data_IF_552466290364
#
_entry.id   IF_552466290364
#
_cell.length_a   1.000
_cell.length_b   1.000
_cell.length_c   1.000
_cell.angle_alpha   90.00
_cell.angle_beta   90.00
_cell.angle_gamma   90.00
#
_symmetry.space_group_name_H-M   'P 1'
#
loop_
_entity.id
_entity.type
_entity.pdbx_description
1 polymer ?
#
# COMPACT_ATOMS: atom_id res chain seq x y z
N UNK A 1 4.62 -0.71 22.78
CA UNK A 1 4.51 -1.12 21.40
C UNK A 1 5.38 -2.62 20.99
N UNK A 2 4.45 -3.83 20.10
CA UNK A 2 4.76 -4.80 19.37
C UNK A 2 5.93 -4.34 18.74
N UNK A 3 7.07 -5.52 18.40
CA UNK A 3 8.09 -4.83 17.87
C UNK A 3 8.38 -6.04 16.74
N UNK A 4 8.86 -5.81 15.20
CA UNK A 4 8.51 -6.35 14.34
C UNK A 4 9.89 -6.20 13.28
N UNK A 5 10.11 -7.54 12.93
CA UNK A 5 10.95 -8.23 12.26
C UNK A 5 12.86 -7.92 12.68
N UNK A 6 13.29 -7.18 12.33
CA UNK A 6 14.99 -6.86 13.26
C UNK A 6 14.95 -5.75 13.88
N UNK A 7 13.60 -5.50 15.27
CA UNK A 7 13.44 -4.54 16.21
C UNK A 7 13.71 -5.35 17.31
N UNK A 8 15.27 -4.73 18.01
CA UNK A 8 15.49 -5.38 19.43
C UNK A 8 15.64 -4.38 20.60
N UNK A 9 15.29 -4.78 21.89
CA UNK A 9 16.24 -3.70 22.63
C UNK A 9 17.75 -4.12 23.09
N UNK A 10 18.13 -3.05 22.41
CA UNK A 10 19.98 -3.34 22.97
C UNK A 10 20.39 -2.19 23.78
N UNK A 11 20.05 -3.08 25.31
CA UNK A 11 20.49 -2.01 26.27
C UNK A 11 19.62 -0.62 26.91
N UNK A 12 18.32 -0.61 26.25
CA UNK A 12 17.72 0.16 26.71
C UNK A 12 17.21 1.33 25.74
N UNK A 13 18.04 0.61 24.69
CA UNK A 13 17.86 1.53 23.34
C UNK A 13 17.16 0.71 22.22
N UNK A 14 16.09 1.13 21.14
CA UNK A 14 15.84 0.70 20.21
C UNK A 14 16.70 0.39 19.24
N UNK A 15 16.90 -0.85 18.45
CA UNK A 15 17.87 -1.28 17.27
C UNK A 15 16.99 -1.74 16.15
N UNK A 16 17.62 -1.37 15.05
CA UNK A 16 16.39 -1.61 13.64
C UNK A 16 17.57 -2.25 12.79
N UNK A 17 17.38 -3.02 12.03
CA UNK A 17 18.50 -3.43 11.07
C UNK A 17 19.96 -3.56 11.65
N UNK A 18 20.49 -4.05 12.91
CA UNK A 18 21.52 -3.93 13.48
C UNK A 18 21.96 -2.63 13.75
N UNK A 19 20.91 -1.48 13.90
CA UNK A 19 21.95 -0.09 14.10
C UNK A 19 21.04 0.24 15.43
N UNK A 20 21.21 1.16 16.24
CA UNK A 20 20.68 1.87 16.71
C UNK A 20 19.68 3.22 16.27
N UNK A 21 18.50 3.16 17.15
CA UNK A 21 18.12 4.37 16.42
C UNK A 21 18.83 5.80 16.74
N UNK A 22 19.13 5.72 18.06
CA UNK A 22 20.40 7.14 18.05
C UNK A 22 21.16 7.83 17.42
N UNK A 23 22.38 6.58 16.63
CA UNK A 23 23.15 6.54 15.99
C UNK A 23 22.27 6.61 14.20
N UNK A 24 21.01 6.18 13.87
CA UNK A 24 20.17 6.73 12.80
C UNK A 24 19.54 8.44 12.98
N UNK A 25 19.22 8.68 14.19
CA UNK A 25 19.27 10.04 14.29
C UNK A 25 20.15 11.51 14.27
N UNK A 26 20.99 10.66 14.68
CA UNK A 26 22.20 11.66 14.24
C UNK A 26 23.28 11.62 13.14
N UNK A 27 22.86 10.38 12.76
CA UNK A 27 23.12 10.63 11.16
C UNK A 27 22.27 11.10 10.04
N UNK A 28 21.24 11.28 9.72
CA UNK A 28 20.33 11.34 9.32
C UNK A 28 19.20 12.40 9.68
N UNK A 29 19.19 12.68 11.18
CA UNK A 29 18.41 13.67 11.73
C UNK A 29 17.30 13.16 11.77
N UNK A 30 15.73 13.92 12.55
CA UNK A 30 14.22 13.72 12.43
C UNK A 30 13.15 14.70 11.96
N UNK A 31 12.49 14.58 11.71
CA UNK A 31 11.97 12.89 11.51
C UNK A 31 12.44 12.21 10.09
N UNK A 32 12.38 11.03 10.79
CA UNK A 32 12.74 9.98 9.69
C UNK A 32 12.29 8.90 9.71
N UNK A 33 11.61 8.36 8.48
CA UNK A 33 11.08 7.21 8.17
C UNK A 33 12.12 6.13 7.84
N UNK A 34 12.24 5.03 8.76
CA UNK A 34 13.52 3.78 8.90
C UNK A 34 12.15 2.67 8.33
N UNK A 35 13.20 2.03 7.32
CA UNK A 35 12.25 0.92 6.36
C UNK A 35 13.16 -0.51 6.60
N UNK A 36 13.02 -1.24 7.62
CA UNK A 36 13.32 -2.84 7.76
C UNK A 36 13.57 -3.31 6.55
N UNK A 37 14.80 -3.53 5.87
CA UNK A 37 14.87 -4.35 4.35
C UNK A 37 14.53 -5.53 4.66
N UNK A 38 14.90 -6.25 5.81
CA UNK A 38 15.05 -7.62 5.85
C UNK A 38 13.55 -7.94 6.12
N UNK A 39 12.66 -7.39 6.98
CA UNK A 39 11.27 -7.92 7.19
C UNK A 39 10.62 -7.49 5.46
N UNK A 40 10.66 -6.49 5.19
CA UNK A 40 10.28 -6.07 3.54
C UNK A 40 10.44 -7.70 2.45
N UNK A 41 11.68 -7.82 2.27
CA UNK A 41 12.27 -9.01 2.27
C UNK A 41 11.65 -10.30 2.17
N UNK A 42 11.35 -10.41 3.55
CA UNK A 42 10.46 -11.95 4.26
C UNK A 42 9.41 -11.75 3.66
N UNK A 43 8.33 -10.72 3.94
CA UNK A 43 7.31 -10.49 3.60
C UNK A 43 7.10 -10.91 2.31
N UNK A 44 7.71 -9.91 1.69
CA UNK A 44 7.77 -10.45 -0.27
C UNK A 44 8.00 -11.91 -0.45
N UNK A 45 8.76 -12.94 0.05
CA UNK A 45 8.83 -14.24 0.17
C UNK A 45 7.92 -15.13 0.76
N UNK A 46 7.45 -14.35 1.71
CA UNK A 46 6.26 -15.11 2.38
C UNK A 46 5.06 -15.32 1.73
N UNK A 47 4.99 -14.09 0.64
CA UNK A 47 3.72 -14.58 -0.44
C UNK A 47 4.07 -15.38 -1.65
N UNK A 48 5.38 -14.69 -1.87
CA UNK A 48 5.74 -15.62 -3.05
C UNK A 48 5.40 -16.82 -3.09
N UNK A 49 6.38 -17.72 -1.66
CA UNK A 49 6.35 -18.98 -1.93
C UNK A 49 5.26 -19.71 -1.02
N UNK A 50 3.96 -18.83 -0.76
CA UNK A 50 3.15 -19.44 -0.15
C UNK A 50 1.50 -19.69 -0.73
N UNK A 51 1.38 -18.07 -1.75
CA UNK A 51 0.77 -17.66 -2.93
C UNK A 51 1.21 -19.22 -4.11
N UNK A 52 0.61 -20.12 -4.33
CA UNK A 52 1.60 -20.98 -5.36
C UNK A 52 0.39 -22.33 -5.26
N UNK A 53 0.28 -22.94 -6.51
CA UNK A 53 -0.57 -23.97 -6.50
C UNK A 53 0.18 -24.66 -8.16
N UNK A 54 -0.02 -25.70 -7.92
CA UNK A 54 0.38 -26.58 -9.39
C UNK A 54 -0.80 -27.13 -10.58
N UNK A 55 -2.04 -26.20 -10.15
CA UNK A 55 -2.75 -26.41 -10.97
C UNK A 55 -3.07 -24.95 -12.32
N UNK A 56 -2.44 -23.64 -11.93
CA UNK A 56 -2.47 -22.43 -12.39
C UNK A 56 -1.06 -21.79 -11.81
N UNK A 57 -0.68 -20.82 -12.89
CA UNK A 57 0.18 -19.71 -12.52
C UNK A 57 -0.17 -18.63 -11.53
N UNK A 58 0.28 -18.44 -10.53
CA UNK A 58 0.02 -17.53 -9.64
C UNK A 58 1.41 -16.48 -9.57
N UNK A 59 0.40 -14.86 -9.56
CA UNK A 59 1.45 -13.59 -9.62
C UNK A 59 1.40 -13.26 -8.43
N UNK A 60 1.92 -12.42 -7.60
CA UNK A 60 2.30 -11.31 -6.26
C UNK A 60 2.09 -10.10 -7.06
N UNK A 61 1.57 -9.35 -7.03
CA UNK A 61 1.95 -7.59 -7.40
C UNK A 61 1.61 -6.66 -6.48
N UNK A 62 3.05 -6.30 -5.90
CA UNK A 62 3.26 -5.20 -5.38
C UNK A 62 2.21 -4.47 -4.90
N UNK A 63 1.15 -3.73 -4.10
CA UNK A 63 0.35 -1.93 -4.02
C UNK A 63 1.42 -1.06 -4.01
N UNK A 64 1.96 -0.47 -5.18
CA UNK A 64 2.74 0.67 -4.96
C UNK A 64 2.48 2.06 -3.96
N UNK A 65 0.84 2.22 -4.36
CA UNK A 65 0.41 3.03 -3.85
C UNK A 65 0.77 3.30 -1.86
N UNK A 66 1.23 1.68 -1.30
CA UNK A 66 1.29 1.92 0.22
C UNK A 66 2.57 2.79 0.41
N UNK A 67 3.77 2.06 -0.46
CA UNK A 67 5.22 3.05 -0.29
C UNK A 67 5.78 3.05 -1.73
N UNK A 68 5.62 3.73 -1.96
CA UNK A 68 6.94 3.96 -3.91
C UNK A 68 8.42 4.51 -3.79
N UNK A 69 9.60 3.97 -3.99
CA UNK A 69 11.08 4.26 -4.01
C UNK A 69 11.53 3.96 -5.50
N UNK A 70 12.58 4.02 -5.82
CA UNK A 70 13.47 3.40 -6.58
C UNK A 70 14.06 2.00 -5.83
N UNK A 71 14.24 2.08 -4.75
CA UNK A 71 14.98 1.30 -3.80
C UNK A 71 13.66 0.15 -3.62
N UNK A 72 12.46 0.23 -3.64
CA UNK A 72 11.33 -0.81 -3.47
C UNK A 72 11.22 -1.46 -4.66
N UNK A 73 11.35 -0.35 -5.66
CA UNK A 73 11.21 -1.13 -6.70
C UNK A 73 11.95 -2.12 -7.42
N UNK A 74 13.30 -2.18 -6.65
CA UNK A 74 14.60 -2.81 -7.10
C UNK A 74 14.22 -4.52 -6.34
N UNK A 75 13.42 -4.23 -4.85
CA UNK A 75 13.12 -5.43 -4.03
C UNK A 75 12.22 -6.44 -4.89
N UNK A 76 11.32 -5.34 -5.26
CA UNK A 76 10.24 -5.98 -6.52
C UNK A 76 10.40 -6.63 -7.35
N UNK A 77 11.19 -6.57 -8.27
CA UNK A 77 11.82 -7.05 -9.16
C UNK A 77 12.84 -8.33 -8.76
N UNK A 78 13.74 -8.08 -7.62
CA UNK A 78 14.83 -8.84 -7.17
C UNK A 78 13.70 -10.31 -6.88
N UNK A 79 12.63 -10.30 -6.35
CA UNK A 79 12.12 -10.98 -5.20
C UNK A 79 11.09 -11.68 -6.63
N UNK A 80 10.90 -11.01 -7.75
CA UNK A 80 10.02 -11.84 -9.22
C UNK A 80 8.87 -11.60 -8.66
N UNK A 81 8.46 -10.24 -8.28
CA UNK A 81 6.97 -9.90 -7.85
C UNK A 81 6.62 -9.05 -9.10
N UNK A 82 5.48 -8.83 -9.15
CA UNK A 82 4.98 -7.62 -10.27
C UNK A 82 4.79 -6.09 -9.31
N UNK A 83 4.05 -5.06 -9.75
CA UNK A 83 4.39 -4.19 -9.14
C UNK A 83 3.06 -3.03 -10.13
N UNK A 84 2.02 -2.57 -9.10
CA UNK A 84 0.82 -1.44 -9.79
C UNK A 84 1.38 -0.33 -9.32
N UNK A 85 0.66 0.98 -10.12
CA UNK A 85 0.53 2.15 -10.35
C UNK A 85 -0.52 2.55 -10.58
N UNK A 86 -0.92 3.73 -10.05
CA UNK A 86 -2.51 4.48 -9.93
C UNK A 86 -1.98 5.95 -10.98
N UNK A 87 -0.81 6.08 -11.21
CA UNK A 87 -0.66 7.77 -11.33
C UNK A 87 0.34 7.97 -12.74
N UNK A 88 0.66 8.62 -13.51
CA UNK A 88 1.98 8.98 -14.07
C UNK A 88 3.09 9.25 -13.54
N UNK A 89 3.04 9.80 -12.61
CA UNK A 89 4.26 9.83 -11.14
C UNK A 89 4.81 8.62 -10.31
N UNK A 90 3.99 7.55 -10.34
CA UNK A 90 4.43 5.84 -10.01
C UNK A 90 4.58 5.79 -11.39
N UNK A 91 3.86 5.42 -12.50
CA UNK A 91 4.68 4.88 -13.65
C UNK A 91 6.31 5.59 -13.83
N UNK A 92 6.47 6.66 -13.87
CA UNK A 92 7.74 7.61 -13.74
C UNK A 92 8.71 7.04 -12.83
N UNK A 93 8.35 6.63 -11.39
CA UNK A 93 9.14 6.63 -10.57
C UNK A 93 9.64 5.06 -10.73
N UNK A 94 8.33 4.23 -11.37
CA UNK A 94 9.05 2.32 -11.67
C UNK A 94 9.60 2.70 -12.84
N UNK A 95 9.48 3.44 -14.32
CA UNK A 95 10.43 3.60 -15.10
C UNK A 95 12.00 4.04 -15.03
N UNK A 96 11.89 4.93 -14.21
CA UNK A 96 13.20 5.37 -13.41
C UNK A 96 13.99 4.80 -12.82
N UNK A 97 13.39 3.32 -11.71
CA UNK A 97 14.02 2.45 -11.23
C UNK A 97 14.74 1.72 -12.05
N UNK A 98 14.45 1.65 -13.26
CA UNK A 98 14.76 0.48 -14.26
C UNK A 98 14.96 -0.73 -14.06
N UNK A 99 13.53 -1.14 -13.67
CA UNK A 99 12.53 -2.27 -13.63
C UNK A 99 12.14 -2.77 -14.91
N UNK A 100 11.85 -4.21 -15.34
CA UNK A 100 10.98 -4.29 -16.56
C UNK A 100 9.53 -3.66 -16.39
N UNK A 101 9.03 -3.02 -17.37
CA UNK A 101 7.66 -2.06 -17.36
C UNK A 101 7.15 -3.48 -17.77
N UNK A 102 7.23 -4.68 -18.06
CA UNK A 102 6.29 -5.93 -18.53
C UNK A 102 5.62 -6.23 -16.78
N UNK A 103 6.06 -5.52 -15.85
CA UNK A 103 5.73 -6.11 -14.45
C UNK A 103 4.90 -5.12 -13.97
N UNK A 104 4.19 -4.53 -14.94
CA UNK A 104 3.83 -2.86 -14.20
C UNK A 104 2.54 -3.21 -14.84
N UNK A 105 1.08 -3.22 -13.74
CA UNK A 105 -0.08 -2.92 -14.07
C UNK A 105 -0.91 -1.62 -13.64
N UNK A 106 -1.62 -0.99 -14.69
CA UNK A 106 -1.70 0.23 -14.57
C UNK A 106 -3.24 0.22 -14.00
N UNK A 107 -3.80 0.90 -12.88
CA UNK A 107 -4.86 1.06 -11.58
C UNK A 107 -5.63 2.45 -12.10
N UNK A 108 -6.41 2.83 -11.52
CA UNK A 108 -7.09 3.98 -11.07
C UNK A 108 -8.56 4.01 -11.89
N UNK A 109 -9.17 4.76 -11.13
CA UNK A 109 -10.61 5.42 -11.66
C UNK A 109 -11.04 6.25 -12.61
N UNK A 110 -9.79 7.00 -13.02
CA UNK A 110 -10.06 7.89 -13.98
C UNK A 110 -8.66 8.39 -14.50
N UNK A 111 -7.98 7.28 -15.51
CA UNK A 111 -6.78 7.54 -15.75
C UNK A 111 -6.75 8.82 -16.75
N UNK A 112 -5.64 9.53 -17.20
CA UNK A 112 -5.88 10.84 -17.65
C UNK A 112 -4.91 10.13 -19.18
N UNK A 113 -5.32 10.85 -20.22
CA UNK A 113 -4.44 10.10 -21.72
C UNK A 113 -3.29 10.02 -21.82
N UNK A 114 -2.48 11.27 -20.87
CA UNK A 114 -1.61 11.50 -21.14
C UNK A 114 -0.70 10.27 -19.90
N UNK A 115 -1.52 9.75 -19.05
CA UNK A 115 -1.44 8.51 -18.67
C UNK A 115 -1.49 7.10 -19.26
N UNK A 116 -2.21 7.53 -19.99
CA UNK A 116 -2.46 6.08 -21.12
C UNK A 116 -1.51 6.05 -22.04
N UNK A 117 -1.16 7.01 -22.60
CA UNK A 117 -0.05 7.23 -23.41
C UNK A 117 1.27 6.89 -22.84
N UNK A 118 1.37 6.68 -21.54
CA UNK A 118 2.60 6.57 -21.26
C UNK A 118 2.34 5.27 -20.63
N UNK A 119 1.43 4.73 -20.69
CA UNK A 119 1.20 3.20 -20.66
C UNK A 119 1.69 2.83 -21.78
N UNK A 120 1.73 2.97 -22.48
CA UNK A 120 1.65 2.43 -24.00
C UNK A 120 3.06 2.36 -24.46
N UNK A 121 3.63 3.89 -24.38
CA UNK A 121 5.12 4.29 -24.51
C UNK A 121 6.44 3.57 -23.76
N UNK A 122 5.88 2.84 -22.52
CA UNK A 122 6.55 2.49 -21.61
C UNK A 122 6.38 0.88 -21.61
N UNK A 123 5.45 0.70 -22.62
CA UNK A 123 5.07 -0.92 -23.13
C UNK A 123 4.78 -1.62 -21.45
N UNK A 124 4.08 -1.22 -20.96
CA UNK A 124 3.94 -2.26 -19.20
C UNK A 124 2.89 -3.39 -20.18
N UNK A 125 2.95 -4.13 -18.92
CA UNK A 125 2.34 -5.22 -18.24
C UNK A 125 0.31 -5.11 -19.12
N UNK A 126 -0.03 -4.69 -17.88
CA UNK A 126 -1.94 -4.39 -18.29
C UNK A 126 -2.15 -3.60 -17.85
N UNK A 127 -3.47 -2.71 -18.38
CA UNK A 127 -3.90 -1.55 -17.74
C UNK A 127 -5.30 -2.45 -17.30
N UNK A 128 -5.82 -2.00 -16.04
CA UNK A 128 -6.78 -2.40 -15.23
C UNK A 128 -8.12 -1.41 -15.78
N UNK A 129 -9.12 -1.45 -16.87
CA UNK A 129 -9.72 -0.94 -16.95
C UNK A 129 -10.62 -0.98 -16.09
N UNK A 130 -11.61 0.20 -15.55
CA UNK A 130 -12.21 0.94 -14.31
C UNK A 130 -14.13 0.95 -14.74
N UNK A 131 -13.84 1.22 -15.84
CA UNK A 131 -15.34 1.60 -16.49
C UNK A 131 -15.21 1.36 -18.29
N UNK A 132 -16.38 1.70 -18.27
CA UNK A 132 -17.07 1.63 -19.83
C UNK A 132 -16.41 2.26 -21.28
N UNK A 133 -16.56 3.43 -20.58
CA UNK A 133 -15.85 4.86 -21.18
C UNK A 133 -14.01 5.22 -21.00
N UNK A 134 -13.50 3.88 -20.24
CA UNK A 134 -11.93 4.14 -20.84
C UNK A 134 -11.82 3.27 -21.68
N UNK A 135 -12.50 2.27 -22.26
CA UNK A 135 -12.49 1.15 -22.87
C UNK A 135 -12.31 1.64 -24.12
N UNK A 136 -13.10 3.08 -25.13
CA UNK A 136 -13.18 3.33 -26.07
C UNK A 136 -11.86 4.31 -26.22
N UNK A 137 -11.53 5.30 -24.90
CA UNK A 137 -10.02 6.24 -24.74
C UNK A 137 -9.26 4.98 -25.12
N UNK A 138 -9.16 3.70 -24.27
CA UNK A 138 -7.47 3.01 -24.47
C UNK A 138 -7.30 2.54 -25.98
N UNK A 139 -8.47 2.06 -26.17
CA UNK A 139 -8.77 1.81 -27.68
C UNK A 139 -8.50 2.93 -28.91
N UNK A 140 -8.80 4.11 -28.76
CA UNK A 140 -8.13 5.03 -29.43
C UNK A 140 -6.91 5.14 -29.39
N UNK A 141 -6.05 5.38 -28.33
CA UNK A 141 -4.76 5.47 -28.19
C UNK A 141 -3.92 4.58 -29.14
N UNK A 142 -4.56 3.28 -28.34
CA UNK A 142 -3.72 2.01 -29.19
C UNK A 142 -3.38 1.85 -30.24
N UNK A 143 -4.79 2.66 -31.51
CA UNK A 143 -4.62 2.94 -33.00
C UNK A 143 -4.24 3.98 -33.29
N UNK A 144 -3.99 5.24 -32.37
CA UNK A 144 -3.23 6.29 -32.89
C UNK A 144 -1.32 5.75 -33.08
N UNK A 145 -1.06 4.97 -31.60
CA UNK A 145 0.08 4.59 -31.90
C UNK A 145 0.06 3.23 -32.33
N UNK A 146 -0.66 2.62 -33.08
CA UNK A 146 -0.35 1.00 -34.04
C UNK A 146 0.22 0.01 -32.85
N UNK A 147 -0.46 0.35 -31.81
CA UNK A 147 -0.41 -0.66 -30.51
C UNK A 147 -1.24 -1.49 -30.29
N UNK A 148 -1.11 -2.85 -29.28
CA UNK A 148 -2.35 -3.09 -28.55
C UNK A 148 -1.56 -3.02 -27.27
N UNK A 149 -2.51 -3.37 -26.61
CA UNK A 149 -2.13 -3.80 -24.93
C UNK A 149 -2.63 -4.89 -24.34
N UNK A 150 -2.73 -5.34 -23.25
CA UNK A 150 -3.44 -6.05 -22.55
C UNK A 150 -4.22 -5.54 -21.48
N UNK A 151 -5.35 -5.78 -21.48
CA UNK A 151 -6.46 -5.16 -20.56
C UNK A 151 -7.44 -6.18 -19.38
N UNK A 152 -7.30 -6.24 -17.92
CA UNK A 152 -8.46 -6.26 -17.38
C UNK A 152 -9.71 -5.77 -17.02
N UNK A 153 -10.83 -5.92 -16.72
CA UNK A 153 -12.15 -4.76 -16.39
C UNK A 153 -12.08 -5.08 -14.83
N UNK A 154 -11.61 -4.45 -13.82
CA UNK A 154 -11.99 -3.88 -12.68
C UNK A 154 -13.48 -4.26 -12.45
N UNK A 155 -13.81 -5.08 -11.53
CA UNK A 155 -15.66 -5.22 -10.99
C UNK A 155 -15.46 -4.93 -9.69
N UNK A 156 -17.23 -4.80 -9.45
CA UNK A 156 -17.35 -4.67 -8.23
C UNK A 156 -18.60 -5.84 -7.70
N UNK A 157 -17.60 -6.48 -6.89
CA UNK A 157 -18.64 -7.98 -7.05
C UNK A 157 -19.26 -8.11 -5.78
N UNK A 158 -19.80 -7.03 -4.73
CA UNK A 158 -20.83 -6.30 -3.70
C UNK A 158 -20.48 -7.09 -2.66
N UNK A 159 -19.46 -7.44 -2.37
CA UNK A 159 -18.87 -8.01 -0.71
C UNK A 159 -18.40 -7.25 -0.03
N UNK A 160 -19.19 -6.94 1.06
CA UNK A 160 -18.90 -6.04 2.16
C UNK A 160 -18.03 -6.62 2.91
N UNK A 161 -16.75 -6.39 3.28
CA UNK A 161 -15.90 -6.76 4.17
C UNK A 161 -16.09 -6.07 5.27
N UNK A 162 -16.79 -5.69 6.18
CA UNK A 162 -16.92 -4.74 7.08
C UNK A 162 -15.16 -3.86 8.09
N UNK A 163 -14.99 -3.86 6.75
CA UNK A 163 -14.23 -2.24 7.17
C UNK A 163 -14.56 -1.19 7.63
N UNK A 164 -13.52 -0.29 7.58
CA UNK A 164 -14.11 1.46 7.64
C UNK A 164 -14.60 2.07 6.45
N UNK A 165 -15.50 2.89 6.76
CA UNK A 165 -16.28 3.40 5.51
C UNK A 165 -15.66 3.82 3.76
N UNK A 166 -14.40 4.57 4.90
CA UNK A 166 -13.58 5.16 3.43
C UNK A 166 -12.17 3.86 3.09
N UNK A 167 -12.53 2.88 3.15
CA UNK A 167 -11.71 1.77 2.57
C UNK A 167 -12.33 0.92 2.23
N UNK A 168 -13.84 0.60 2.16
CA UNK A 168 -14.65 -0.40 1.51
C UNK A 168 -14.66 0.07 0.03
N UNK A 169 -14.43 -0.91 -1.21
CA UNK A 169 -14.44 -0.47 -2.66
C UNK A 169 -15.11 -1.66 -3.03
N UNK A 170 -15.93 -2.17 -2.77
CA UNK A 170 -16.98 -3.04 -3.48
C UNK A 170 -18.39 -3.15 -2.73
N UNK A 171 -19.06 -1.95 -2.51
CA UNK A 171 -20.32 -1.82 -1.70
C UNK A 171 -20.95 -1.34 -3.42
N UNK A 172 -22.33 -0.94 -3.13
CA UNK A 172 -22.64 -0.82 -4.73
C UNK A 172 -22.66 0.06 -5.36
N UNK A 173 -22.40 1.47 -4.56
CA UNK A 173 -22.52 2.60 -3.90
C UNK A 173 -20.94 2.53 -4.90
N UNK A 174 -19.67 2.34 -4.55
CA UNK A 174 -18.08 1.93 -5.00
C UNK A 174 -17.91 2.78 -6.57
N UNK A 175 -17.47 4.07 -6.32
CA UNK A 175 -16.85 4.77 -7.33
C UNK A 175 -15.75 3.72 -8.01
N UNK A 176 -15.57 2.53 -8.24
CA UNK A 176 -14.65 1.67 -8.54
C UNK A 176 -15.09 0.46 -9.13
N UNK A 177 -14.61 0.06 -10.93
CA UNK A 177 -15.03 -1.06 -11.07
C UNK A 177 -16.67 -0.78 -11.76
N UNK A 178 -16.70 -1.74 -12.38
CA UNK A 178 -18.16 -2.01 -13.22
C UNK A 178 -18.64 -2.81 -12.52
N UNK A 179 -20.11 -3.06 -12.11
CA UNK A 179 -21.11 -4.06 -10.78
C UNK A 179 -21.15 -5.18 -12.24
N UNK A 180 -21.03 -6.28 -10.92
CA UNK A 180 -21.29 -7.51 -11.61
C UNK A 180 -23.34 -7.32 -12.34
N UNK A 181 -23.75 -6.79 -10.91
CA UNK A 181 -25.48 -7.02 -11.33
C UNK A 181 -25.67 -6.21 -11.99
N UNK A 182 -25.16 -4.85 -13.16
CA UNK A 182 -25.93 -4.17 -13.78
C UNK A 182 -26.05 -5.40 -15.23
N UNK A 183 -27.04 -5.25 -15.60
CA UNK A 183 -27.66 -6.35 -17.20
C UNK A 183 -26.85 -5.52 -18.03
N UNK A 184 -26.35 -5.11 -18.07
CA UNK A 184 -24.78 -4.20 -19.42
C UNK A 184 -23.88 -4.59 -18.96
N UNK A 185 -23.48 -5.27 -18.01
CA UNK A 185 -22.24 -5.82 -17.68
C UNK A 185 -21.63 -6.77 -18.55
N UNK A 186 -22.81 -7.63 -19.36
CA UNK A 186 -21.82 -8.83 -20.36
C UNK A 186 -21.69 -8.18 -21.51
N UNK A 187 -22.34 -6.67 -21.85
CA UNK A 187 -22.34 -6.35 -23.11
C UNK A 187 -21.35 -5.39 -23.04
N UNK A 188 -20.54 -4.60 -21.98
CA UNK A 188 -19.42 -3.76 -21.50
C UNK A 188 -18.26 -5.22 -21.80
N UNK A 189 -18.45 -6.22 -21.47
CA UNK A 189 -17.22 -7.12 -21.56
C UNK A 189 -17.31 -7.48 -23.04
N UNK A 190 -18.45 -7.60 -23.34
CA UNK A 190 -18.23 -8.12 -25.36
C UNK A 190 -17.63 -6.60 -25.83
N UNK A 191 -17.82 -5.44 -25.59
CA UNK A 191 -17.27 -4.72 -26.43
C UNK A 191 -15.83 -4.39 -25.92
N UNK A 192 -14.78 -5.07 -25.09
CA UNK A 192 -13.76 -5.48 -24.78
C UNK A 192 -12.93 -6.48 -25.75
N UNK A 193 -13.93 -7.51 -25.85
CA UNK A 193 -12.99 -8.77 -26.35
C UNK A 193 -13.16 -8.63 -28.02
N UNK A 194 -14.48 -7.93 -28.41
CA UNK A 194 -14.82 -7.06 -29.79
C UNK A 194 -13.80 -6.77 -30.23
N UNK A 195 -12.96 -5.86 -29.47
CA UNK A 195 -11.65 -4.77 -29.60
C UNK A 195 -10.53 -5.32 -30.47
N UNK A 196 -10.24 -4.81 -31.51
CA UNK A 196 -8.53 -5.76 -32.14
C UNK A 196 -7.61 -4.96 -31.35
N UNK A 197 -7.84 -4.11 -30.67
CA UNK A 197 -6.55 -3.45 -30.18
C UNK A 197 -6.23 -4.03 -28.72
N UNK A 198 -6.96 -4.50 -28.18
CA UNK A 198 -7.48 -4.71 -26.44
C UNK A 198 -7.29 -6.64 -26.69
N UNK A 199 -6.72 -6.83 -25.80
CA UNK A 199 -6.21 -7.92 -25.56
C UNK A 199 -6.83 -8.50 -24.02
N UNK A 200 -8.11 -8.75 -23.92
CA UNK A 200 -8.57 -9.05 -22.74
C UNK A 200 -8.11 -10.38 -22.16
N UNK A 201 -7.43 -10.18 -20.88
CA UNK A 201 -6.97 -10.68 -19.59
C UNK A 201 -7.95 -11.59 -19.24
N UNK A 202 -9.22 -11.26 -18.38
CA UNK A 202 -10.13 -11.20 -17.32
C UNK A 202 -10.76 -10.17 -16.62
N UNK A 203 -10.91 -10.78 -15.10
CA UNK A 203 -11.14 -9.69 -14.18
C UNK A 203 -10.24 -9.49 -13.16
N UNK A 204 -10.79 -8.18 -12.46
CA UNK A 204 -9.99 -7.92 -11.08
C UNK A 204 -10.69 -7.34 -10.04
N UNK A 205 -10.85 -7.84 -9.02
CA UNK A 205 -11.58 -7.05 -7.95
C UNK A 205 -10.66 -6.78 -6.58
N UNK A 206 -11.61 -6.27 -6.01
CA UNK A 206 -10.27 -5.39 -4.67
C UNK A 206 -11.56 -4.90 -3.28
N UNK A 207 -11.89 -5.74 -2.69
CA UNK A 207 -12.88 -5.94 -1.47
C UNK A 207 -12.55 -5.28 -0.35
N UNK A 208 -11.38 -4.69 0.00
CA UNK A 208 -11.32 -3.50 0.82
C UNK A 208 -9.91 -3.75 1.28
N UNK A 209 -9.69 -3.33 2.62
CA UNK A 209 -8.20 -2.46 3.16
C UNK A 209 -8.65 -3.02 4.82
N UNK A 210 -6.78 -3.48 5.35
CA UNK A 210 -7.01 -4.04 6.45
C UNK A 210 -8.25 -5.14 7.16
N UNK A 211 -8.41 -5.89 6.53
CA UNK A 211 -9.35 -7.54 6.72
C UNK A 211 -7.88 -8.38 7.11
N UNK A 212 -8.70 -9.15 8.12
CA UNK A 212 -7.56 -9.67 8.90
C UNK A 212 -8.94 -11.47 8.88
N UNK A 213 -9.77 -11.34 8.43
CA UNK A 213 -10.65 -12.77 8.22
C UNK A 213 -10.75 -12.85 6.67
N UNK A 214 -10.26 -14.39 6.74
CA UNK A 214 -10.55 -15.05 5.36
C UNK A 214 -11.61 -15.47 4.66
N UNK A 215 -12.90 -15.28 5.35
CA UNK A 215 -14.09 -15.66 4.92
C UNK A 215 -14.58 -14.75 3.76
N UNK A 216 -14.20 -12.87 4.13
CA UNK A 216 -14.32 -11.96 3.34
C UNK A 216 -13.56 -12.39 2.03
N UNK A 217 -12.43 -12.78 1.89
CA UNK A 217 -11.52 -13.34 0.42
C UNK A 217 -12.37 -14.72 -0.04
N UNK A 218 -12.85 -15.59 1.25
CA UNK A 218 -13.33 -17.22 0.23
C UNK A 218 -14.28 -16.79 -0.39
N UNK A 219 -15.50 -15.93 0.54
CA UNK A 219 -16.78 -15.23 -0.41
C UNK A 219 -16.17 -14.86 -2.07
N UNK A 220 -15.44 -13.21 -1.67
CA UNK A 220 -14.93 -12.76 -3.13
C UNK A 220 -14.29 -13.98 -4.11
N UNK A 221 -13.55 -14.74 -3.52
CA UNK A 221 -13.19 -15.40 -4.50
C UNK A 221 -14.15 -16.94 -5.71
N UNK A 222 -15.04 -17.26 -4.82
CA UNK A 222 -16.45 -17.92 -5.04
C UNK A 222 -17.24 -16.91 -6.13
N UNK A 223 -17.26 -15.64 -5.69
CA UNK A 223 -18.00 -14.95 -6.64
C UNK A 223 -17.36 -14.79 -8.31
N UNK A 224 -16.23 -14.06 -7.15
CA UNK A 224 -15.06 -14.41 -9.08
C UNK A 224 -15.34 -15.09 -9.76
N UNK A 225 -14.75 -16.27 -9.58
CA UNK A 225 -14.65 -17.86 -10.26
C UNK A 225 -16.32 -17.97 -10.94
N UNK A 226 -17.10 -17.74 -10.09
CA UNK A 226 -18.60 -18.12 -10.50
C UNK A 226 -19.04 -17.03 -11.88
N UNK A 227 -19.09 -16.06 -11.44
CA UNK A 227 -19.26 -14.90 -12.55
C UNK A 227 -18.10 -14.82 -13.23
N UNK A 228 -17.34 -15.31 -13.38
CA UNK A 228 -16.10 -15.72 -14.76
C UNK A 228 -16.67 -16.53 -15.56
N UNK A 229 -16.80 -18.13 -15.07
CA UNK A 229 -17.78 -18.80 -15.69
C UNK A 229 -18.43 -18.10 -16.35
N UNK A 230 -19.48 -17.26 -16.04
CA UNK A 230 -20.88 -16.98 -16.64
C UNK A 230 -20.60 -16.23 -17.83
N UNK A 231 -19.72 -15.03 -17.27
CA UNK A 231 -19.39 -14.47 -19.00
C UNK A 231 -18.90 -15.45 -19.50
N UNK A 232 -17.89 -15.79 -19.32
CA UNK A 232 -17.38 -17.11 -20.24
C UNK A 232 -17.93 -18.09 -21.18
N UNK A 233 -19.09 -18.70 -20.86
CA UNK A 233 -20.40 -19.64 -21.19
C UNK A 233 -20.94 -18.27 -22.03
N UNK A 234 -21.73 -17.19 -21.36
CA UNK A 234 -22.26 -16.73 -22.07
C UNK A 234 -21.51 -15.57 -23.82
N UNK A 235 -20.73 -15.71 -23.40
CA UNK A 235 -20.07 -14.59 -24.62
C UNK A 235 -19.34 -15.76 -25.73
N UNK A 236 -19.07 -16.90 -24.91
CA UNK A 236 -18.21 -17.99 -25.81
C UNK A 236 -17.27 -17.89 -25.52
N UNK A 237 -16.36 -17.51 -25.09
CA UNK A 237 -14.89 -16.69 -24.79
C UNK A 237 -13.95 -17.63 -24.18
N UNK A 238 -12.83 -17.34 -23.75
CA UNK A 238 -11.64 -17.68 -22.73
C UNK A 238 -11.65 -16.99 -21.99
N UNK A 239 -11.52 -16.88 -20.42
CA UNK A 239 -11.11 -15.35 -19.42
C UNK A 239 -9.76 -15.90 -18.98
N UNK A 240 -8.73 -16.01 -19.37
CA UNK A 240 -7.35 -16.48 -18.46
C UNK A 240 -6.63 -15.85 -17.44
N UNK A 241 -7.37 -14.78 -17.19
CA UNK A 241 -7.16 -14.41 -15.68
C UNK A 241 -7.92 -13.85 -14.76
N UNK A 242 -7.41 -14.44 -13.31
CA UNK A 242 -8.45 -13.27 -12.42
C UNK A 242 -7.20 -12.81 -11.21
N UNK A 243 -7.40 -11.61 -10.90
CA UNK A 243 -6.81 -10.86 -9.82
C UNK A 243 -7.95 -11.00 -8.91
N UNK A 244 -7.30 -11.13 -8.06
CA UNK A 244 -8.08 -11.32 -6.50
C UNK A 244 -7.73 -9.91 -5.63
N UNK A 245 -7.04 -9.17 -6.22
CA UNK A 245 -6.19 -7.55 -5.23
C UNK A 245 -5.73 -7.52 -4.14
N UNK A 246 -5.95 -6.73 -3.26
CA UNK A 246 -5.25 -6.95 -1.75
C UNK A 246 -6.43 -6.52 -0.61
N UNK A 247 -5.60 -5.66 0.44
CA UNK A 247 -6.58 -5.81 1.52
C UNK A 247 -6.01 -6.41 2.31
N UNK A 248 -4.75 -7.12 2.76
CA UNK A 248 -4.20 -8.41 3.88
C UNK A 248 -4.27 -7.28 5.42
N UNK A 249 -4.64 -7.41 6.28
CA UNK A 249 -4.57 -6.58 7.68
C UNK A 249 -2.69 -6.29 8.38
N UNK A 250 -2.94 -5.66 8.99
CA UNK A 250 -1.78 -6.00 9.50
C UNK A 250 -1.99 -5.33 11.27
N UNK A 251 -1.03 -5.81 11.85
CA UNK A 251 -0.88 -5.05 13.23
C UNK A 251 -0.72 -3.50 13.32
N UNK A 252 -1.04 -2.83 13.86
CA UNK A 252 -1.58 -1.76 14.76
C UNK A 252 -1.49 -1.09 16.01
N UNK A 253 -2.16 -2.35 16.70
CA UNK A 253 -2.08 -1.89 18.24
C UNK A 253 -2.27 -3.12 18.90
N UNK A 254 -2.64 -3.52 19.93
CA UNK A 254 -3.18 -4.44 20.54
C UNK A 254 -4.54 -4.78 20.36
N UNK A 255 -5.44 -4.01 20.02
CA UNK A 255 -6.56 -4.69 19.01
C UNK A 255 -7.04 -4.94 18.24
N UNK A 256 -5.64 -5.21 17.26
CA UNK A 256 -5.23 -5.58 16.21
C UNK A 256 -4.93 -6.92 16.10
N UNK A 257 -5.37 -8.68 15.16
CA UNK A 257 -4.54 -9.80 15.17
C UNK A 257 -3.95 -9.84 13.95
N UNK A 258 -2.08 -10.14 14.62
CA UNK A 258 -1.66 -10.27 13.25
C UNK A 258 -2.00 -11.55 12.33
N UNK A 259 -1.67 -11.34 10.92
CA UNK A 259 -2.25 -12.03 9.85
C UNK A 259 -0.97 -13.03 9.75
N UNK A 260 -1.07 -14.31 10.54
CA UNK A 260 0.03 -15.73 9.47
C UNK A 260 -0.16 -15.49 8.18
N UNK A 261 0.60 -14.41 7.13
CA UNK A 261 0.49 -14.58 6.10
C UNK A 261 0.85 -16.10 5.39
N UNK A 262 1.58 -17.17 5.90
CA UNK A 262 1.70 -18.49 5.12
C UNK A 262 0.53 -19.27 5.45
N UNK A 263 -0.21 -19.77 6.22
CA UNK A 263 -1.70 -20.25 6.82
C UNK A 263 -2.59 -19.33 5.92
N UNK A 264 -2.51 -17.72 6.06
CA UNK A 264 -3.90 -16.97 4.79
C UNK A 264 -3.69 -17.33 3.42
N UNK A 265 -2.44 -17.34 2.87
CA UNK A 265 -1.95 -17.56 1.64
C UNK A 265 -2.09 -19.25 0.86
N UNK A 266 -2.25 -20.25 2.09
CA UNK A 266 -2.64 -21.91 1.59
C UNK A 266 -3.88 -21.97 1.59
N UNK A 267 -4.49 -21.13 2.82
CA UNK A 267 -6.09 -21.11 3.20
C UNK A 267 -6.87 -20.92 1.29
N UNK A 268 -6.24 -19.01 1.41
CA UNK A 268 -6.76 -18.81 0.04
C UNK A 268 -6.70 -20.09 -1.49
N UNK A 269 -5.21 -20.84 -1.58
CA UNK A 269 -5.04 -21.70 -2.49
C UNK A 269 -5.76 -22.67 -2.61
N UNK A 270 -6.13 -23.62 -1.68
CA UNK A 270 -7.27 -24.39 -1.38
C UNK A 270 -8.53 -24.24 -1.72
N UNK A 271 -9.24 -22.66 -1.34
CA UNK A 271 -10.14 -22.47 -1.49
C UNK A 271 -10.47 -21.83 -2.84
N UNK A 272 -9.46 -21.25 -3.49
CA UNK A 272 -9.54 -21.06 -5.15
C UNK A 272 -9.49 -22.62 -5.97
N UNK A 273 -8.69 -23.78 -5.12
CA UNK A 273 -8.80 -24.86 -6.43
C UNK A 273 -10.30 -25.48 -5.99
N UNK A 274 -10.66 -25.63 -4.98
CA UNK A 274 -11.86 -26.52 -4.70
C UNK A 274 -13.08 -25.71 -5.27
N UNK A 275 -12.99 -24.23 -5.38
CA UNK A 275 -13.95 -23.22 -5.85
C UNK A 275 -13.92 -23.64 -7.61
N UNK A 276 -12.54 -23.66 -8.32
CA UNK A 276 -12.16 -24.02 -9.75
C UNK A 276 -13.11 -25.50 -9.92
N UNK A 277 -12.56 -26.37 -9.20
CA UNK A 277 -13.02 -27.53 -9.38
C UNK A 277 -14.91 -27.66 -9.02
N UNK A 278 -15.35 -26.79 -7.90
CA UNK A 278 -16.88 -27.03 -7.72
C UNK A 278 -17.73 -26.57 -9.38
N UNK A 279 -16.85 -24.94 -9.84
CA UNK A 279 -17.44 -24.63 -11.07
C UNK A 279 -17.06 -25.44 -12.53
N UNK A 280 -16.19 -26.22 -12.19
CA UNK A 280 -15.75 -27.45 -13.22
C UNK A 280 -15.01 -26.07 -14.24
N UNK A 281 -13.92 -25.59 -13.43
CA UNK A 281 -13.75 -24.24 -14.54
C UNK A 281 -11.95 -24.30 -14.46
N UNK A 282 -11.60 -23.88 -15.59
CA UNK A 282 -10.14 -23.81 -15.69
C UNK A 282 -9.37 -22.52 -15.91
N UNK A 283 -8.52 -21.97 -14.99
CA UNK A 283 -7.91 -20.81 -15.22
C UNK A 283 -6.16 -20.73 -15.54
N UNK A 284 -5.40 -20.16 -16.63
CA UNK A 284 -4.05 -19.77 -16.32
C UNK A 284 -3.51 -19.10 -15.46
N UNK A 285 -3.81 -18.39 -14.97
CA UNK A 285 -3.55 -17.36 -13.96
C UNK A 285 -3.94 -16.84 -12.91
N UNK A 286 -3.77 -16.55 -11.84
CA UNK A 286 -4.52 -15.99 -10.26
C UNK A 286 -3.44 -14.88 -10.06
N UNK A 287 -3.95 -13.93 -9.72
CA UNK A 287 -3.05 -12.65 -9.09
C UNK A 287 -3.93 -12.08 -7.46
N UNK A 288 -2.70 -11.80 -6.70
CA UNK A 288 -3.25 -11.26 -5.65
C UNK A 288 -2.20 -9.85 -5.34
N UNK A 289 -2.77 -8.66 -4.62
CA UNK A 289 -2.02 -7.40 -4.36
C UNK A 289 -1.63 -7.36 -3.15
N UNK A 290 -0.82 -7.35 -2.47
CA UNK A 290 -0.58 -7.40 -1.64
C UNK A 290 0.46 -5.94 -1.06
N UNK A 291 0.14 -4.97 -0.38
CA UNK A 291 0.94 -3.51 -0.37
C UNK A 291 0.92 -3.62 1.17
N UNK A 292 0.02 -2.88 2.10
CA UNK A 292 -0.09 -2.66 3.25
C UNK A 292 1.19 -4.08 4.25
N UNK A 293 0.83 -4.95 3.99
CA UNK A 293 1.30 -6.06 4.68
C UNK A 293 2.56 -7.03 4.04
N UNK A 294 2.75 -6.10 3.38
CA UNK A 294 4.55 -6.22 2.98
C UNK A 294 5.57 -5.29 3.80
N UNK A 295 5.08 -3.73 3.75
CA UNK A 295 5.73 -2.42 4.12
C UNK A 295 5.55 -2.27 5.29
N UNK A 296 3.78 -2.15 5.79
CA UNK A 296 3.50 -1.51 7.16
C UNK A 296 4.13 -1.61 8.72
N UNK A 297 4.48 -2.67 8.98
CA UNK A 297 4.97 -3.35 9.74
C UNK A 297 6.62 -3.36 9.98
N UNK A 298 6.77 -3.35 9.06
CA UNK A 298 8.75 -3.11 8.26
C UNK A 298 8.80 -1.77 8.40
N UNK A 299 7.95 -0.30 8.63
CA UNK A 299 8.57 0.83 8.36
C UNK A 299 8.06 1.87 9.96
N UNK A 300 8.99 2.15 10.09
CA UNK A 300 8.72 3.14 11.29
C UNK A 300 9.13 4.50 11.27
N UNK A 301 8.70 5.32 12.01
CA UNK A 301 8.71 6.99 12.18
C UNK A 301 9.04 7.30 13.34
N UNK A 302 10.76 7.54 13.46
CA UNK A 302 11.90 8.64 14.32
C UNK A 302 10.99 9.89 14.56
N UNK A 303 10.80 10.27 15.81
CA UNK A 303 10.93 11.71 15.97
C UNK A 303 11.54 12.24 17.03
N UNK A 304 12.06 13.08 17.26
CA UNK A 304 12.58 14.45 18.29
C UNK A 304 11.70 14.83 19.24
N UNK A 305 11.47 14.49 20.61
CA UNK A 305 10.42 15.11 21.21
C UNK A 305 11.14 16.70 21.64
N UNK A 306 10.48 17.62 21.50
CA UNK A 306 10.69 18.87 21.80
C UNK A 306 10.51 19.31 23.10
N UNK A 307 9.56 18.87 23.70
CA UNK A 307 8.82 19.44 24.61
C UNK A 307 7.74 18.28 25.29
N UNK A 308 7.62 18.64 26.60
CA UNK A 308 6.11 18.01 27.59
C UNK A 308 5.34 19.46 27.56
N UNK A 309 4.23 19.36 27.68
CA UNK A 309 2.68 20.08 28.73
C UNK A 309 1.71 19.36 29.12
N UNK A 310 1.59 20.04 30.38
CA UNK A 310 0.16 19.49 31.04
C UNK A 310 -0.73 20.62 31.17
N UNK A 311 -1.54 20.50 30.45
CA UNK A 311 -2.48 21.38 30.49
C UNK A 311 -3.37 21.51 31.86
N UNK A 312 -4.15 22.22 32.22
CA UNK A 312 -4.97 22.69 33.12
C UNK A 312 -6.07 22.07 33.08
N UNK A 313 -6.68 21.33 32.69
CA UNK A 313 -7.28 19.90 32.35
C UNK A 313 -6.89 18.78 32.79
N UNK A 314 -5.81 18.89 32.45
CA UNK A 314 -4.77 17.63 33.21
C UNK A 314 -4.32 16.43 32.11
N UNK A 315 -4.06 17.34 30.69
CA UNK A 315 -4.12 16.68 29.65
C UNK A 315 -2.30 16.53 29.49
N UNK A 316 -1.92 15.67 29.40
CA UNK A 316 -0.58 15.83 28.92
C UNK A 316 0.17 15.34 27.57
N UNK A 317 0.81 16.34 27.00
CA UNK A 317 1.21 16.89 25.85
C UNK A 317 2.76 16.07 25.63
N UNK A 318 3.03 15.62 24.62
CA UNK A 318 4.32 15.15 24.27
C UNK A 318 4.46 15.84 22.82
N UNK A 319 5.33 16.81 22.59
CA UNK A 319 5.25 17.67 21.49
C UNK A 319 6.74 16.96 20.56
N UNK A 320 6.64 16.70 19.29
CA UNK A 320 7.44 16.38 18.32
C UNK A 320 7.50 16.78 17.23
N UNK A 321 9.18 16.79 16.44
CA UNK A 321 9.75 17.43 15.17
C UNK A 321 9.07 17.43 13.96
N UNK A 322 7.96 16.62 14.18
CA UNK A 322 6.95 16.26 12.68
C UNK A 322 5.72 16.86 13.05
N UNK A 323 4.66 15.91 12.71
CA UNK A 323 3.38 15.66 12.91
C UNK A 323 2.59 15.12 11.58
N UNK A 324 1.58 15.25 11.57
CA UNK A 324 0.47 14.60 10.79
C UNK A 324 0.74 15.28 9.14
N UNK A 325 1.89 16.15 8.60
CA UNK A 325 2.44 16.03 7.38
C UNK A 325 3.01 14.91 7.34
N UNK A 326 3.99 13.89 7.89
CA UNK A 326 3.80 12.82 7.70
C UNK A 326 3.54 11.35 8.36
N UNK A 327 2.94 11.86 8.87
CA UNK A 327 1.17 10.55 9.34
C UNK A 327 -0.17 11.31 9.28
N UNK A 328 -0.49 11.29 8.35
CA UNK A 328 -2.02 11.97 8.50
C UNK A 328 -2.80 11.58 8.51
N UNK A 329 -2.79 9.70 8.66
CA UNK A 329 -3.62 8.82 9.06
C UNK A 329 -4.57 8.82 10.35
N UNK A 330 -3.79 9.36 11.38
CA UNK A 330 -4.87 9.96 12.36
C UNK A 330 -5.79 10.51 12.51
N UNK A 331 -5.56 11.86 11.79
CA UNK A 331 -6.46 12.99 11.56
C UNK A 331 -7.41 12.52 10.75
N UNK A 332 -7.06 11.85 9.83
CA UNK A 332 -8.05 11.62 8.64
C UNK A 332 -9.15 10.57 8.55
N UNK A 333 -8.36 9.29 9.24
CA UNK A 333 -8.91 7.84 9.40
C UNK A 333 -9.15 7.54 10.66
N UNK A 334 -8.52 8.52 11.89
CA UNK A 334 -8.65 8.30 13.52
C UNK A 334 -7.93 6.72 13.56
N UNK A 335 -6.62 6.72 13.04
CA UNK A 335 -5.97 5.38 12.75
C UNK A 335 -5.22 5.32 13.90
N UNK A 336 -5.27 4.62 14.90
CA UNK A 336 -4.52 4.22 16.21
C UNK A 336 -2.77 3.81 15.94
N UNK A 337 -2.03 4.16 16.59
CA UNK A 337 -0.77 3.93 16.44
C UNK A 337 0.39 3.32 18.09
N UNK A 338 0.78 2.73 17.82
CA UNK A 338 1.92 2.58 19.17
C UNK A 338 3.19 3.09 18.41
N UNK A 339 3.70 3.95 20.11
CA UNK A 339 5.03 4.40 20.18
C UNK A 339 5.56 3.91 21.34
N UNK A 340 7.42 4.30 21.46
CA UNK A 340 8.06 4.28 22.51
C UNK A 340 8.70 5.45 22.47
N UNK A 341 9.40 5.50 23.48
CA UNK A 341 10.63 6.11 23.98
C UNK A 341 11.82 5.62 23.49
N UNK A 342 12.06 5.59 22.51
CA UNK A 342 12.97 4.59 21.75
C UNK A 342 14.13 4.27 22.12
N UNK A 343 14.99 5.58 23.22
CA UNK A 343 16.52 5.52 23.85
C UNK A 343 16.33 5.69 25.41
N UNK A 344 15.07 5.06 25.72
CA UNK A 344 14.62 4.81 27.06
C UNK A 344 13.99 3.01 27.12
N UNK A 345 14.29 2.15 25.97
CA UNK A 345 13.46 1.43 26.35
C UNK A 345 12.89 -0.05 27.85
N UNK A 346 14.11 0.52 28.61
CA UNK A 346 14.00 -0.17 29.48
C UNK A 346 13.26 0.46 30.99
N UNK A 347 12.99 2.03 30.77
CA UNK A 347 11.66 2.73 32.05
C UNK A 347 10.63 1.94 31.10
N UNK A 348 9.82 2.71 32.41
CA UNK A 348 8.45 2.29 33.14
C UNK A 348 7.11 3.14 31.99
N UNK A 349 6.79 1.87 31.21
CA UNK A 349 5.64 3.09 30.69
C UNK A 349 4.39 3.19 31.30
N UNK A 350 4.49 4.19 32.46
CA UNK A 350 3.37 4.44 33.05
C UNK A 350 2.67 5.98 32.70
N UNK A 351 2.97 6.70 32.21
CA UNK A 351 2.32 7.88 32.08
C UNK A 351 1.52 7.90 30.72
N UNK A 352 0.08 8.76 30.81
CA UNK A 352 -0.62 8.71 29.59
C UNK A 352 -0.49 9.90 28.90
N UNK A 353 -0.18 9.92 27.96
CA UNK A 353 0.11 11.70 27.29
C UNK A 353 -0.76 11.54 25.84
N UNK A 354 -0.77 12.13 25.36
CA UNK A 354 -1.06 12.71 23.79
C UNK A 354 0.22 13.26 23.21
N UNK A 355 0.25 12.40 21.79
CA UNK A 355 1.83 12.82 21.10
C UNK A 355 1.20 13.51 20.28
N UNK A 356 1.38 15.15 20.10
CA UNK A 356 1.19 16.27 19.09
C UNK A 356 2.47 16.89 18.33
N UNK A 357 2.07 17.14 16.61
CA UNK A 357 3.27 17.24 16.14
C UNK A 357 3.09 18.61 16.17
N UNK A 358 4.12 19.28 15.57
CA UNK A 358 4.52 20.57 15.52
C UNK A 358 3.70 21.87 14.59
N UNK A 359 2.42 20.95 13.72
CA UNK A 359 2.07 22.14 12.89
C UNK A 359 0.73 22.66 13.53
N UNK A 360 0.24 24.10 13.05
CA UNK A 360 -0.19 24.94 13.47
C UNK A 360 -1.97 24.47 13.16
N UNK A 361 -2.64 23.65 13.67
CA UNK A 361 -3.30 22.60 13.64
C UNK A 361 -3.67 21.94 14.80
N UNK A 362 -4.88 21.79 15.08
CA UNK A 362 -5.83 21.45 16.45
C UNK A 362 -5.78 19.56 16.65
N UNK A 363 -6.15 19.45 14.88
CA UNK A 363 -5.78 17.96 14.80
C UNK A 363 -4.25 16.88 14.50
N UNK A 364 -3.56 17.75 15.01
CA UNK A 364 -2.25 17.17 14.79
C UNK A 364 -2.01 16.54 16.15
N UNK A 365 -2.35 15.26 16.24
CA UNK A 365 -2.15 14.45 17.02
C UNK A 365 -2.20 13.03 16.15
N UNK A 366 -0.88 12.65 16.90
CA UNK A 366 -0.09 11.54 16.21
C UNK A 366 -0.70 10.21 16.81
N UNK A 367 -0.60 10.34 18.60
CA UNK A 367 -1.49 9.43 19.28
C UNK A 367 -1.73 9.88 20.87
N UNK A 368 -3.12 9.37 20.78
CA UNK A 368 -3.56 10.28 21.95
C UNK A 368 -4.16 9.25 23.15
N UNK A 369 -3.80 9.22 24.11
CA UNK A 369 -4.34 8.90 25.65
C UNK A 369 -3.50 7.49 25.65
N UNK A 370 -2.44 7.02 25.57
CA UNK A 370 -1.77 5.85 25.27
C UNK A 370 -0.64 6.09 26.48
N UNK A 371 -0.37 4.50 27.07
CA UNK A 371 1.04 5.06 28.38
C UNK A 371 1.77 5.01 27.45
N UNK A 372 3.20 5.94 27.79
CA UNK A 372 4.27 6.01 27.52
C UNK A 372 5.88 6.16 28.52
N UNK A 373 6.61 5.47 28.28
CA UNK A 373 7.34 6.16 29.04
C UNK A 373 7.60 7.35 29.57
N UNK A 374 8.34 8.08 30.47
CA UNK A 374 8.49 9.50 30.84
C UNK A 374 9.68 10.55 29.57
N UNK A 375 8.80 11.05 28.93
CA UNK A 375 9.63 11.64 27.79
C UNK A 375 10.01 12.99 28.34
N UNK A 376 11.18 13.36 27.74
CA UNK A 376 11.87 14.80 28.01
C UNK A 376 12.74 15.40 26.52
N UNK A 377 12.88 16.69 26.80
CA UNK A 377 13.35 17.43 25.91
C UNK A 377 14.45 16.80 24.99
N UNK A 378 14.70 15.96 24.02
CA UNK A 378 15.81 15.52 23.70
C UNK A 378 15.60 14.07 23.41
N UNK A 379 14.67 13.74 23.77
CA UNK A 379 14.36 11.98 23.74
C UNK A 379 14.30 11.25 21.92
N UNK A 380 14.11 10.53 22.12
CA UNK A 380 13.70 9.70 20.62
C UNK A 380 12.41 8.78 20.87
N UNK A 381 11.57 9.42 20.39
CA UNK A 381 10.01 8.66 20.04
C UNK A 381 9.64 8.00 18.81
N UNK A 382 9.74 6.71 18.83
CA UNK A 382 9.55 6.29 17.85
C UNK A 382 7.98 5.36 17.61
N UNK A 383 7.56 5.65 16.14
CA UNK A 383 6.14 5.51 15.94
C UNK A 383 6.01 4.44 15.11
N UNK A 384 5.53 2.85 15.53
CA UNK A 384 5.70 1.60 14.84
C UNK A 384 4.14 2.04 13.56
N UNK A 385 5.42 0.65 12.19
CA UNK A 385 3.83 0.69 11.90
C UNK A 385 3.45 1.42 10.95
N UNK A 386 4.28 2.13 10.77
CA UNK A 386 4.13 3.63 9.59
C UNK A 386 4.60 3.23 7.79
N UNK A 387 5.30 2.41 7.79
CA UNK A 387 5.25 1.57 6.46
C UNK A 387 4.69 1.87 5.13
N UNK A 388 3.25 1.85 5.41
CA UNK A 388 2.18 1.85 4.39
C UNK A 388 1.45 2.72 5.13
N UNK A 389 1.36 4.03 3.78
CA UNK A 389 0.24 5.18 4.11
C UNK A 389 0.87 6.59 4.83
N UNK A 390 2.15 6.09 5.17
CA UNK A 390 2.50 7.33 6.08
C UNK A 390 3.54 8.31 5.15
N UNK A 391 4.93 7.57 4.19
CA UNK A 391 5.15 8.98 3.50
C UNK A 391 4.64 8.94 2.24
N UNK A 392 4.37 8.02 2.14
CA UNK A 392 2.95 8.32 0.43
C UNK A 392 2.13 9.52 0.91
N UNK A 393 1.31 9.43 1.51
CA UNK A 393 0.51 10.15 2.01
C UNK A 393 1.44 11.45 2.46
N UNK A 394 2.34 11.55 3.00
CA UNK A 394 3.07 12.93 3.55
C UNK A 394 2.74 14.36 2.57
N UNK A 395 2.79 15.49 3.44
CA UNK A 395 2.29 16.72 2.65
C UNK A 395 3.57 17.65 3.26
N UNK A 396 3.07 18.99 2.66
CA UNK A 396 4.42 19.94 2.65
C UNK A 396 3.20 21.43 3.46
N UNK A 397 2.34 20.83 4.45
CA UNK A 397 1.59 21.68 5.23
C UNK A 397 2.19 22.52 6.53
N UNK A 398 2.20 23.72 6.52
CA UNK A 398 2.97 24.84 6.86
C UNK A 398 4.28 24.91 6.43
N UNK A 399 4.71 24.54 5.07
CA UNK A 399 5.46 24.43 4.51
C UNK A 399 6.89 23.48 5.12
N UNK A 400 6.34 22.29 6.12
CA UNK A 400 7.13 21.40 6.23
C UNK A 400 8.17 20.90 5.43
N UNK A 401 8.86 20.56 5.59
CA UNK A 401 9.82 19.40 4.68
C UNK A 401 9.45 18.46 4.78
N UNK A 402 9.66 17.23 3.74
CA UNK A 402 9.24 15.89 3.74
C UNK A 402 10.61 15.11 4.54
N UNK A 403 10.25 14.49 5.47
CA UNK A 403 11.31 13.39 6.04
C UNK A 403 12.15 12.80 5.05
N UNK A 404 13.24 12.37 5.09
CA UNK A 404 14.32 10.90 4.59
C UNK A 404 13.75 10.05 4.78
N UNK A 405 14.09 9.24 3.86
CA UNK A 405 13.53 7.51 4.12
C UNK A 405 14.62 6.83 4.13
N UNK A 406 15.49 5.70 4.59
CA UNK A 406 16.44 5.01 5.25
C UNK A 406 16.06 3.53 5.23
N UNK A 407 16.75 2.83 4.53
CA UNK A 407 16.73 1.21 4.11
C UNK A 407 17.52 0.93 5.70
N UNK A 408 17.27 0.22 6.13
CA UNK A 408 18.34 -0.81 6.83
C UNK A 408 18.27 -2.07 7.00
N UNK A 409 19.68 -2.83 7.11
CA UNK A 409 19.75 -4.15 7.04
C UNK A 409 21.21 -4.60 7.42
N UNK A 410 21.70 -5.63 8.50
CA UNK A 410 22.50 -6.05 8.94
C UNK A 410 23.69 -5.14 8.97
N UNK A 411 23.52 -4.24 10.25
CA UNK A 411 24.24 -3.11 10.38
C UNK A 411 24.72 -2.00 9.58
N UNK A 412 23.97 -2.25 8.61
CA UNK A 412 23.67 -1.00 7.06
C UNK A 412 22.72 -0.51 6.88
N UNK A 413 23.41 0.77 6.77
CA UNK A 413 22.23 2.16 6.44
C UNK A 413 22.34 3.20 4.95
N UNK A 414 21.32 2.94 4.23
CA UNK A 414 21.30 3.93 2.91
C UNK A 414 19.82 4.48 2.86
N UNK A 415 20.29 5.96 2.24
CA UNK A 415 18.94 6.83 2.11
C UNK A 415 18.66 6.60 0.76
N UNK A 416 17.16 6.45 0.58
CA UNK A 416 16.17 5.49 -0.43
C UNK A 416 15.36 7.34 -0.78
N UNK A 417 15.20 8.03 0.38
CA UNK A 417 14.46 9.44 -0.06
C UNK A 417 15.56 10.64 0.41
N UNK A 418 15.64 11.40 -0.06
CA UNK A 418 16.82 12.25 0.64
C UNK A 418 15.35 13.27 1.63
N UNK A 419 15.72 13.84 2.70
CA UNK A 419 15.00 15.25 3.20
C UNK A 419 14.83 15.98 2.09
N UNK A 420 13.90 16.84 2.33
CA UNK A 420 13.56 17.91 1.23
C UNK A 420 14.48 19.20 1.91
N UNK A 421 15.07 19.83 0.83
CA UNK A 421 15.87 21.08 1.34
C UNK A 421 14.69 22.16 1.36
N UNK A 422 14.87 23.76 2.40
CA UNK A 422 14.18 24.67 2.32
C UNK A 422 14.07 25.25 0.69
N UNK A 423 15.05 25.14 -0.22
CA UNK A 423 15.34 25.34 -1.34
C UNK A 423 14.00 24.25 -2.42
N UNK A 424 13.90 23.27 -1.97
CA UNK A 424 12.99 21.84 -3.02
C UNK A 424 11.36 23.06 -2.40
N UNK A 425 11.22 23.37 -1.10
CA UNK A 425 9.93 23.82 -0.94
C UNK A 425 9.51 25.06 -1.74
N UNK A 426 10.26 25.73 -2.62
CA UNK A 426 10.21 26.92 -3.10
C UNK A 426 10.45 26.81 -5.09
N UNK A 427 11.23 25.42 -5.08
CA UNK A 427 11.34 25.23 -6.28
C UNK A 427 10.79 25.49 -7.93
N UNK A 428 9.23 25.39 -7.00
CA UNK A 428 8.19 25.83 -8.15
C UNK A 428 7.53 26.88 -7.98
N UNK A 429 8.08 27.80 -7.19
CA UNK A 429 7.30 29.37 -6.78
C UNK A 429 8.41 30.06 -7.70
N UNK A 430 7.12 31.00 -8.48
CA UNK A 430 7.50 31.99 -9.25
C UNK A 430 6.83 33.37 -8.86
N UNK A 431 7.73 34.55 -8.90
CA UNK A 431 7.29 35.48 -8.41
C UNK A 431 6.16 36.10 -9.43
N UNK A 432 4.90 36.45 -9.45
CA UNK A 432 4.23 37.38 -10.38
C UNK A 432 3.79 38.42 -10.02
N UNK A 433 3.84 39.73 -10.93
CA UNK A 433 2.66 40.73 -10.47
C UNK A 433 1.91 41.00 -11.50
N UNK A 434 0.79 41.11 -10.91
CA UNK A 434 -0.86 41.53 -11.32
C UNK A 434 -0.96 42.74 -12.11
#
# INVERSE_FOLDING_TARGET
>A
MKFFGTMINSGGVLEIGGIKVTELAEKYGTPLYIMDQQLIEENMLKYRENFKSDRFKTTVVYASKAFLSKAICKLVEKHDLHIDAVSGGELYTIKASGISMKRVHMHGNNKTDDELKMCLDYNIGSIILDNEEEIERVSNICKEKNQKIKVMLRINIGIDAHTHEYIQTSKHSSKFGESIFDERFPEIVAKIVSDKNLEFLGFHCHIGSQIFDTKAFHEGIEVMIKETKKISEKLNISIPEINLGGGFGVYYTEKDTAIDIEKFMKSMIEHIEKSLEKENMTIEKISIEPGRSIIGNAGSTLYRVGGTKETFGGVKYVFIDGGMTDNIRPALYQAEYEAVIANKLDEIEDEIVTVAGKCCESGDLIIKNRKLGKAEKGDLLLVGTTGAYGYSMSSNYNKAQRPAVVFVKNGKSAISIKRESLEDLVRNDIYTEL
#
